data_IF_527322485041
#
_entry.id   IF_527322485041
#
_cell.length_a   1.000
_cell.length_b   1.000
_cell.length_c   1.000
_cell.angle_alpha   90.00
_cell.angle_beta   90.00
_cell.angle_gamma   90.00
#
_symmetry.space_group_name_H-M   'P 1'
#
loop_
_entity.id
_entity.type
_entity.pdbx_description
1 polymer ?
#
# COMPACT_ATOMS: atom_id res chain seq x y z
N UNK A 1 24.80 7.02 5.78
CA UNK A 1 24.68 5.50 5.17
C UNK A 1 24.65 5.25 3.52
N UNK A 2 24.93 4.75 2.84
CA UNK A 2 25.06 4.74 1.11
C UNK A 2 23.09 3.91 1.05
N UNK A 3 21.88 4.77 0.63
CA UNK A 3 21.07 4.26 0.20
C UNK A 3 21.58 3.81 -1.07
N UNK A 4 20.71 2.48 -1.64
CA UNK A 4 21.13 1.80 -2.87
C UNK A 4 19.91 2.18 -3.27
N UNK A 5 19.73 2.86 -4.58
CA UNK A 5 18.48 2.93 -5.22
C UNK A 5 18.63 1.29 -6.40
N UNK A 6 17.00 1.15 -6.07
CA UNK A 6 16.59 -0.33 -6.99
C UNK A 6 17.37 0.40 -8.50
N UNK A 7 18.34 0.08 -9.17
CA UNK A 7 18.50 0.59 -10.08
C UNK A 7 18.07 -0.86 -10.94
N UNK A 8 17.23 -0.26 -12.44
CA UNK A 8 16.98 -1.27 -13.10
C UNK A 8 17.98 -1.89 -14.67
N UNK A 9 18.64 -2.55 -13.90
CA UNK A 9 19.70 -3.16 -15.02
C UNK A 9 19.72 -4.89 -14.59
N UNK A 10 18.25 -5.15 -15.62
CA UNK A 10 17.83 -6.63 -16.29
C UNK A 10 19.49 -7.32 -17.02
N UNK A 11 20.10 -8.13 -16.27
CA UNK A 11 20.51 -9.14 -17.24
C UNK A 11 19.85 -10.17 -17.22
N UNK A 12 19.03 -10.99 -18.25
CA UNK A 12 18.02 -11.72 -18.37
C UNK A 12 19.04 -12.93 -18.25
N UNK A 13 18.58 -13.90 -17.56
CA UNK A 13 19.47 -15.47 -17.27
C UNK A 13 17.76 -16.26 -17.48
N UNK A 14 17.70 -16.93 -18.28
CA UNK A 14 16.85 -17.60 -18.97
C UNK A 14 15.65 -18.84 -18.28
N UNK A 15 15.07 -18.49 -17.28
CA UNK A 15 14.61 -19.36 -16.05
C UNK A 15 13.46 -20.46 -17.20
N UNK A 16 14.15 -21.56 -17.66
CA UNK A 16 13.42 -22.95 -18.36
C UNK A 16 12.81 -23.33 -17.12
N UNK A 17 11.81 -23.38 -17.06
CA UNK A 17 10.75 -24.51 -16.40
C UNK A 17 10.35 -24.64 -14.80
N UNK A 18 9.20 -23.77 -14.80
CA UNK A 18 7.98 -24.17 -14.40
C UNK A 18 7.00 -23.57 -14.16
N UNK A 19 6.67 -23.19 -15.84
CA UNK A 19 5.40 -22.76 -16.17
C UNK A 19 4.48 -24.18 -16.82
N UNK A 20 3.85 -24.38 -16.04
CA UNK A 20 2.63 -25.67 -16.88
C UNK A 20 1.67 -25.90 -15.51
N UNK A 21 0.62 -25.33 -15.47
CA UNK A 21 -0.65 -25.64 -15.22
C UNK A 21 -1.25 -24.50 -14.34
N UNK A 22 -2.07 -23.52 -14.84
CA UNK A 22 -3.05 -22.91 -14.63
C UNK A 22 -3.67 -21.49 -15.64
N UNK A 23 -3.97 -22.08 -16.48
CA UNK A 23 -4.38 -21.39 -17.60
C UNK A 23 -6.18 -21.48 -18.06
N UNK A 24 -6.72 -20.47 -17.52
CA UNK A 24 -8.23 -20.28 -18.45
C UNK A 24 -9.52 -21.49 -18.47
N UNK A 25 -9.33 -22.21 -17.30
CA UNK A 25 -11.04 -23.19 -17.86
C UNK A 25 -11.61 -23.84 -16.59
N UNK A 26 -10.84 -23.31 -14.85
CA UNK A 26 -11.67 -23.86 -14.21
C UNK A 26 -12.60 -22.61 -13.52
N UNK A 27 -12.70 -21.19 -13.37
CA UNK A 27 -13.23 -20.24 -13.03
C UNK A 27 -14.60 -20.02 -13.13
N UNK A 28 -15.36 -21.20 -13.93
CA UNK A 28 -16.96 -21.11 -13.52
C UNK A 28 -17.23 -22.58 -13.44
N UNK A 29 -17.12 -22.33 -11.67
CA UNK A 29 -17.93 -23.40 -11.16
C UNK A 29 -16.99 -23.86 -9.52
N UNK A 30 -17.25 -22.59 -8.95
CA UNK A 30 -17.32 -23.11 -7.05
C UNK A 30 -18.83 -22.53 -6.67
N UNK A 31 -19.29 -23.68 -7.07
CA UNK A 31 -20.97 -23.49 -6.53
C UNK A 31 -20.60 -24.88 -5.52
N UNK A 32 -20.37 -24.50 -4.02
CA UNK A 32 -20.63 -25.46 -3.38
C UNK A 32 -19.75 -26.74 -3.00
N UNK A 33 -18.95 -26.81 -1.91
CA UNK A 33 -18.29 -28.02 -1.27
C UNK A 33 -18.52 -27.57 0.62
N UNK A 34 -19.42 -27.24 0.19
CA UNK A 34 -19.90 -28.04 2.29
C UNK A 34 -19.67 -29.06 2.46
N UNK A 35 -18.66 -29.55 2.70
CA UNK A 35 -18.18 -30.65 3.24
C UNK A 35 -18.75 -30.93 4.92
N UNK A 36 -19.71 -31.17 5.04
CA UNK A 36 -20.42 -31.80 6.49
C UNK A 36 -21.33 -32.40 6.16
N UNK A 37 -20.65 -33.47 7.15
CA UNK A 37 -20.72 -35.36 7.61
C UNK A 37 -22.58 -35.60 7.44
N UNK A 38 -23.25 -36.22 7.13
CA UNK A 38 -24.43 -36.24 7.23
C UNK A 38 -24.80 -37.16 8.49
N UNK A 39 -26.44 -36.32 8.34
CA UNK A 39 -27.33 -37.11 9.64
C UNK A 39 -27.33 -36.44 11.56
N UNK A 40 -28.48 -35.47 11.34
CA UNK A 40 -29.38 -35.78 12.75
C UNK A 40 -30.47 -34.80 11.99
N UNK A 41 -31.70 -34.94 12.57
CA UNK A 41 -32.77 -34.04 11.83
C UNK A 41 -33.20 -33.56 12.45
N UNK A 42 -33.61 -32.23 12.25
CA UNK A 42 -34.81 -31.39 13.06
C UNK A 42 -33.92 -30.27 13.75
N UNK A 43 -33.60 -29.01 12.97
CA UNK A 43 -33.54 -27.81 13.88
C UNK A 43 -33.89 -26.72 12.68
N UNK A 44 -34.42 -25.16 12.89
CA UNK A 44 -34.69 -23.79 12.46
C UNK A 44 -32.87 -23.60 12.60
N UNK A 45 -32.44 -24.09 10.83
CA UNK A 45 -30.86 -23.24 10.84
C UNK A 45 -31.30 -22.42 10.56
N UNK A 46 -30.51 -21.58 11.39
CA UNK A 46 -29.95 -20.25 10.56
C UNK A 46 -29.16 -20.56 9.42
N UNK A 47 -29.38 -19.67 8.43
CA UNK A 47 -28.71 -19.54 6.71
C UNK A 47 -27.52 -18.79 7.13
N UNK A 48 -26.53 -19.62 7.66
CA UNK A 48 -25.06 -18.83 7.62
C UNK A 48 -25.02 -18.12 6.11
N UNK A 49 -24.77 -16.79 6.59
CA UNK A 49 -24.55 -15.98 4.84
C UNK A 49 -23.38 -16.87 4.14
N UNK A 50 -23.32 -16.99 3.23
CA UNK A 50 -22.49 -17.34 2.16
C UNK A 50 -21.67 -15.66 2.65
N UNK A 51 -20.14 -16.13 2.50
CA UNK A 51 -19.13 -15.14 2.93
C UNK A 51 -19.29 -14.31 1.63
N UNK A 52 -19.46 -13.09 1.24
CA UNK A 52 -19.81 -12.04 0.24
C UNK A 52 -18.36 -12.16 -0.47
N UNK A 53 -17.37 -12.61 -0.15
CA UNK A 53 -15.90 -12.61 -0.94
C UNK A 53 -14.92 -14.18 -1.00
N UNK A 54 -14.63 -14.22 -1.69
CA UNK A 54 -13.48 -15.27 -1.81
C UNK A 54 -12.23 -14.94 -1.30
N UNK A 55 -12.02 -16.79 -0.09
CA UNK A 55 -10.60 -16.29 0.44
C UNK A 55 -9.52 -17.15 -0.29
N UNK A 56 -8.70 -16.52 -0.35
CA UNK A 56 -7.37 -16.91 -1.15
C UNK A 56 -6.15 -17.44 -0.09
N UNK A 57 -5.69 -18.26 0.27
CA UNK A 57 -4.39 -18.65 0.95
C UNK A 57 -2.95 -18.35 0.15
N UNK A 58 -2.58 -17.65 0.99
CA UNK A 58 -0.85 -17.50 0.46
C UNK A 58 -0.15 -18.75 0.51
N UNK A 59 0.54 -18.98 -0.54
CA UNK A 59 1.50 -19.68 -0.69
C UNK A 59 2.48 -19.71 -1.53
N UNK A 60 2.61 -18.08 -1.90
CA UNK A 60 3.79 -18.00 -2.44
C UNK A 60 3.54 -17.46 -3.80
N UNK A 61 2.53 -17.29 -4.77
CA UNK A 61 1.94 -17.23 -5.87
C UNK A 61 1.69 -15.68 -6.06
N UNK A 62 1.76 -15.57 -7.77
CA UNK A 62 1.46 -14.20 -8.04
C UNK A 62 0.04 -14.08 -9.12
N UNK A 63 -0.32 -13.36 -8.31
CA UNK A 63 -1.69 -12.66 -9.22
C UNK A 63 -1.57 -11.62 -10.34
N UNK A 64 -1.47 -11.28 -11.73
CA UNK A 64 -1.85 -10.70 -12.83
C UNK A 64 -2.54 -10.05 -13.15
N UNK A 65 -2.99 -8.73 -13.03
CA UNK A 65 -4.47 -7.93 -13.53
C UNK A 65 -4.01 -7.47 -15.05
N UNK A 66 -4.92 -7.49 -15.74
CA UNK A 66 -4.89 -7.11 -16.82
C UNK A 66 -5.59 -5.78 -17.11
N UNK A 67 -5.42 -4.93 -18.22
CA UNK A 67 -5.98 -4.14 -18.62
C UNK A 67 -7.57 -3.72 -18.58
N UNK A 68 -8.17 -3.12 -17.93
CA UNK A 68 -9.40 -2.98 -17.25
C UNK A 68 -9.67 -4.16 -16.09
N UNK A 69 -9.01 -4.58 -16.19
CA UNK A 69 -9.90 -5.78 -15.12
C UNK A 69 -10.09 -5.17 -13.70
N UNK A 70 -11.13 -5.77 -12.83
CA UNK A 70 -11.61 -5.60 -11.94
C UNK A 70 -11.18 -6.58 -10.90
N UNK A 71 -9.92 -6.54 -9.96
CA UNK A 71 -9.77 -7.38 -8.68
C UNK A 71 -10.57 -7.14 -7.40
N UNK A 72 -11.51 -8.09 -7.44
CA UNK A 72 -12.49 -7.54 -5.81
C UNK A 72 -12.95 -8.90 -5.00
N UNK A 73 -13.69 -7.91 -3.28
CA UNK A 73 -14.22 -8.65 -2.53
C UNK A 73 -12.97 -10.01 -2.30
N UNK A 74 -11.91 -10.25 -2.06
CA UNK A 74 -11.25 -10.77 -1.70
C UNK A 74 -10.74 -10.84 -0.21
N UNK A 75 -10.57 -11.93 0.55
CA UNK A 75 -9.61 -12.21 1.49
C UNK A 75 -8.68 -12.68 1.46
N UNK A 76 -7.33 -12.69 1.87
CA UNK A 76 -6.07 -13.00 1.37
C UNK A 76 -5.46 -13.45 2.46
N UNK A 77 -5.67 -14.95 3.14
CA UNK A 77 -5.28 -15.77 4.31
C UNK A 77 -3.64 -15.74 3.93
N UNK A 78 -2.65 -14.49 5.14
CA UNK A 78 -1.77 -15.03 5.04
C UNK A 78 -0.88 -15.69 6.39
N UNK A 79 -1.87 -16.42 7.29
CA UNK A 79 -1.25 -17.22 8.19
C UNK A 79 -0.62 -18.09 7.73
N UNK A 80 -0.65 -18.65 6.61
CA UNK A 80 0.42 -19.78 6.76
C UNK A 80 1.87 -19.36 6.65
N UNK A 81 2.05 -18.00 6.74
CA UNK A 81 3.12 -17.35 6.63
C UNK A 81 3.92 -17.09 5.50
N UNK A 82 3.29 -17.49 4.30
CA UNK A 82 3.92 -17.34 3.19
C UNK A 82 2.97 -15.99 2.22
N UNK A 83 3.60 -15.62 1.30
CA UNK A 83 3.26 -14.32 0.50
C UNK A 83 2.54 -15.01 -0.37
N UNK A 84 2.04 -13.46 -1.13
CA UNK A 84 1.62 -13.56 -2.70
C UNK A 84 1.81 -12.46 -2.73
N UNK A 85 2.04 -12.00 -4.30
CA UNK A 85 2.71 -10.65 -4.74
C UNK A 85 1.24 -10.72 -5.90
N UNK A 86 0.92 -9.82 -6.13
CA UNK A 86 -0.08 -9.51 -6.96
C UNK A 86 0.64 -7.68 -7.98
N UNK A 87 0.07 -8.38 -9.22
CA UNK A 87 1.12 -7.49 -10.13
C UNK A 87 -0.22 -6.57 -10.93
N UNK A 88 0.22 -5.19 -11.64
CA UNK A 88 -0.93 -4.92 -12.01
C UNK A 88 0.02 -4.02 -13.19
N UNK A 89 0.46 -4.40 -14.34
CA UNK A 89 1.30 -3.69 -15.19
C UNK A 89 1.14 -3.16 -16.35
N UNK A 90 -0.86 -2.58 -16.42
CA UNK A 90 -1.83 -2.65 -17.29
C UNK A 90 -2.25 -0.78 -17.15
N UNK A 91 -3.17 -0.80 -17.94
CA UNK A 91 -4.31 0.33 -17.48
C UNK A 91 -5.36 0.20 -17.10
N UNK A 92 -5.84 1.43 -16.92
CA UNK A 92 -7.82 1.26 -15.98
C UNK A 92 -8.02 0.01 -15.23
N UNK A 93 -6.91 -0.55 -14.59
CA UNK A 93 -7.47 -1.32 -13.35
C UNK A 93 -7.94 -1.13 -12.20
N UNK A 94 -8.65 -2.24 -11.40
CA UNK A 94 -9.01 -1.88 -10.04
C UNK A 94 -8.73 -3.05 -9.36
N UNK A 95 -8.52 -2.85 -7.64
CA UNK A 95 -8.40 -3.37 -7.03
C UNK A 95 -9.33 -2.71 -6.05
N UNK A 96 -10.21 -3.47 -5.27
CA UNK A 96 -10.98 -2.93 -4.10
C UNK A 96 -11.36 -3.90 -3.32
N UNK A 97 -12.19 -3.75 -2.11
CA UNK A 97 -12.71 -4.82 -0.78
C UNK A 97 -11.28 -5.95 -0.85
N UNK A 98 -10.38 -5.66 -0.33
CA UNK A 98 -9.46 -6.76 -0.61
C UNK A 98 -8.57 -6.53 0.69
N UNK A 99 -8.48 -7.80 1.61
CA UNK A 99 -8.40 -7.86 3.24
C UNK A 99 -7.03 -8.75 3.15
N UNK A 100 -6.13 -8.14 3.96
CA UNK A 100 -5.07 -9.48 4.37
C UNK A 100 -5.00 -9.84 5.46
N UNK A 101 -5.02 -11.17 5.88
CA UNK A 101 -5.20 -11.69 7.31
C UNK A 101 -3.70 -12.12 7.79
N UNK A 102 -3.07 -12.43 8.61
CA UNK A 102 -1.94 -12.51 8.98
C UNK A 102 -0.81 -11.73 8.39
N UNK A 103 0.16 -11.30 9.45
CA UNK A 103 1.49 -10.65 8.92
C UNK A 103 2.24 -11.72 8.08
N UNK A 104 3.07 -10.63 7.08
CA UNK A 104 4.38 -11.55 6.01
C UNK A 104 4.98 -11.93 6.80
N UNK A 105 5.21 -13.23 6.84
CA UNK A 105 6.15 -13.73 7.39
C UNK A 105 7.43 -14.49 6.47
N UNK A 106 7.05 -14.45 4.77
CA UNK A 106 8.09 -15.05 3.95
C UNK A 106 9.55 -14.90 4.06
N UNK A 107 9.87 -13.73 4.33
CA UNK A 107 11.06 -13.40 4.40
C UNK A 107 11.73 -12.97 2.74
N UNK A 108 11.06 -12.67 1.80
CA UNK A 108 11.51 -12.21 0.66
C UNK A 108 11.73 -11.36 -0.35
N UNK A 109 11.22 -9.89 0.65
CA UNK A 109 11.64 -8.53 -0.12
C UNK A 109 11.58 -8.26 -0.61
N UNK A 110 10.11 -8.60 -0.87
CA UNK A 110 9.57 -7.65 -2.46
C UNK A 110 8.00 -7.04 -1.96
N UNK A 111 7.63 -6.21 -2.74
CA UNK A 111 6.61 -5.22 -2.62
C UNK A 111 5.45 -6.72 -2.59
N UNK A 112 4.14 -6.75 -1.78
CA UNK A 112 2.95 -7.15 -1.60
C UNK A 112 2.31 -6.71 -3.02
N UNK A 113 2.26 -5.48 -3.03
CA UNK A 113 1.62 -5.17 -4.77
C UNK A 113 2.92 -4.36 -5.37
N UNK A 114 3.06 -4.71 -6.66
CA UNK A 114 3.88 -4.28 -8.06
C UNK A 114 2.93 -3.61 -9.01
N UNK A 115 2.91 -2.36 -8.91
CA UNK A 115 1.58 -1.73 -9.81
C UNK A 115 2.16 -0.86 -10.69
N UNK A 116 1.71 -0.37 -11.62
CA UNK A 116 1.65 1.14 -12.73
C UNK A 116 0.47 1.04 -13.55
N UNK A 117 0.10 2.13 -13.79
CA UNK A 117 -0.83 1.92 -15.08
C UNK A 117 0.51 2.89 -16.16
N UNK A 118 0.52 2.35 -17.35
CA UNK A 118 1.29 2.53 -18.30
C UNK A 118 0.62 2.30 -19.51
N UNK A 119 -0.91 2.66 -19.65
CA UNK A 119 -1.35 3.25 -20.44
C UNK A 119 -2.13 4.85 -20.59
N UNK A 120 -1.40 5.29 -19.21
CA UNK A 120 -1.60 6.62 -19.35
C UNK A 120 -3.41 6.54 -19.26
N UNK A 121 -3.72 5.70 -18.34
CA UNK A 121 -5.15 5.83 -18.06
C UNK A 121 -5.38 6.29 -16.50
N UNK A 122 -6.43 5.71 -15.74
CA UNK A 122 -7.08 5.95 -14.33
C UNK A 122 -6.92 4.31 -13.61
N UNK A 123 -6.14 3.99 -12.96
CA UNK A 123 -5.93 2.72 -11.70
C UNK A 123 -6.54 3.17 -10.47
N UNK A 124 -7.37 2.07 -10.18
CA UNK A 124 -7.73 2.45 -8.43
C UNK A 124 -7.53 1.68 -7.77
N UNK A 125 -7.19 1.94 -6.54
CA UNK A 125 -7.04 0.66 -5.40
C UNK A 125 -8.08 1.49 -3.83
N UNK A 126 -8.91 0.78 -3.92
CA UNK A 126 -9.84 1.13 -2.94
C UNK A 126 -10.40 0.17 -2.20
N UNK A 127 -10.60 0.64 -0.59
CA UNK A 127 -11.43 -0.04 0.25
C UNK A 127 -10.15 -1.50 0.85
N UNK A 128 -9.08 -1.20 0.75
CA UNK A 128 -8.06 -2.21 1.31
C UNK A 128 -7.22 -2.26 2.55
N UNK A 129 -7.40 -3.66 3.39
CA UNK A 129 -6.52 -3.51 4.50
C UNK A 129 -5.66 -4.73 4.34
N UNK A 130 -4.30 -3.89 4.76
CA UNK A 130 -3.00 -4.59 5.31
C UNK A 130 -2.34 -4.67 6.60
N UNK A 131 -3.44 -4.50 7.61
CA UNK A 131 -2.60 -3.78 8.81
C UNK A 131 -2.18 -4.74 9.92
N UNK A 132 -1.74 -6.18 9.09
CA UNK A 132 -1.11 -7.11 10.05
C UNK A 132 0.42 -6.90 9.66
N UNK A 133 0.86 -6.53 8.71
CA UNK A 133 1.93 -5.96 8.46
C UNK A 133 3.09 -7.50 7.73
N UNK A 134 4.45 -7.04 8.05
CA UNK A 134 5.86 -8.07 7.54
C UNK A 134 6.84 -8.29 8.35
N UNK A 135 7.35 -9.46 8.83
CA UNK A 135 7.73 -10.18 10.10
C UNK A 135 9.49 -9.36 9.89
N UNK A 136 9.88 -8.84 9.06
CA UNK A 136 11.06 -8.44 9.00
C UNK A 136 11.28 -7.32 9.02
N UNK A 137 11.82 -6.76 9.85
CA UNK A 137 12.35 -5.41 9.25
C UNK A 137 13.61 -5.04 9.04
N UNK A 138 13.84 -3.63 8.39
CA UNK A 138 15.10 -3.37 7.20
C UNK A 138 16.26 -4.53 7.38
N UNK A 139 16.06 -5.50 7.92
CA UNK A 139 17.22 -6.76 8.34
C UNK A 139 17.37 -7.61 7.14
N UNK A 140 16.36 -7.25 6.05
CA UNK A 140 16.47 -8.58 5.40
C UNK A 140 18.07 -8.30 4.10
N UNK A 141 18.50 -9.27 3.88
CA UNK A 141 19.66 -9.52 3.43
C UNK A 141 19.83 -8.49 2.00
N UNK A 142 18.74 -8.27 1.46
CA UNK A 142 19.29 -7.24 0.37
C UNK A 142 18.99 -5.90 0.78
N UNK A 143 19.01 -5.45 1.98
CA UNK A 143 18.83 -3.73 3.05
C UNK A 143 17.72 -3.21 2.61
N UNK A 144 16.49 -3.98 2.23
CA UNK A 144 14.86 -3.57 1.90
C UNK A 144 13.93 -4.85 2.89
N UNK A 145 13.43 -4.13 3.62
CA UNK A 145 12.25 -4.75 4.30
C UNK A 145 11.28 -5.25 2.91
N UNK A 146 10.01 -5.72 3.21
CA UNK A 146 8.70 -5.49 2.28
C UNK A 146 7.82 -4.39 2.43
N UNK A 147 7.69 -3.92 1.27
CA UNK A 147 6.51 -2.70 1.08
C UNK A 147 5.44 -3.33 0.72
N UNK A 148 5.00 -2.55 1.09
CA UNK A 148 3.23 -3.08 1.03
C UNK A 148 2.87 -2.47 -0.41
N UNK A 149 3.06 -1.45 -1.41
CA UNK A 149 2.90 -1.01 -2.34
C UNK A 149 4.14 -0.31 -3.33
N UNK A 150 4.43 -0.86 -3.72
CA UNK A 150 5.72 -0.12 -5.01
C UNK A 150 4.62 -0.10 -6.43
N UNK A 151 4.82 1.54 -6.18
CA UNK A 151 4.06 1.97 -8.15
C UNK A 151 6.04 2.03 -9.09
N UNK A 152 5.56 1.13 -10.22
CA UNK A 152 6.63 0.63 -11.06
C UNK A 152 7.23 2.22 -11.40
N UNK A 153 8.68 2.30 -12.29
CA UNK A 153 9.36 3.76 -12.67
C UNK A 153 8.39 3.73 -14.03
N UNK A 154 7.93 3.34 -14.40
CA UNK A 154 7.18 3.41 -15.96
C UNK A 154 6.05 3.68 -16.04
N UNK A 155 5.38 3.67 -14.71
CA UNK A 155 3.80 4.35 -14.63
C UNK A 155 3.69 5.70 -15.35
N UNK A 156 2.52 6.21 -15.55
CA UNK A 156 2.59 7.58 -16.50
C UNK A 156 1.29 7.75 -16.76
N UNK A 157 0.21 7.02 -15.81
CA UNK A 157 -0.81 7.37 -15.90
C UNK A 157 -1.30 7.84 -14.82
N UNK A 158 -2.61 7.96 -13.84
CA UNK A 158 -2.96 8.28 -12.99
C UNK A 158 -3.15 6.84 -11.70
N UNK A 159 -3.02 7.02 -10.82
CA UNK A 159 -3.54 5.97 -9.33
C UNK A 159 -4.45 6.62 -8.12
N UNK A 160 -5.16 6.09 -8.23
CA UNK A 160 -6.42 6.83 -6.97
C UNK A 160 -6.18 5.64 -5.83
N UNK A 161 -5.66 6.16 -4.75
CA UNK A 161 -5.64 4.67 -3.40
C UNK A 161 -7.06 5.91 -2.31
N UNK A 162 -8.12 4.75 -2.26
CA UNK A 162 -8.89 5.64 -1.26
C UNK A 162 -9.72 4.08 -0.44
N UNK A 163 -9.52 4.93 0.88
CA UNK A 163 -10.18 4.31 2.07
C UNK A 163 -9.07 2.61 2.18
N UNK A 164 -7.62 3.34 1.91
CA UNK A 164 -6.25 1.87 2.43
C UNK A 164 -6.08 2.18 3.84
N UNK A 165 -6.08 0.77 4.19
CA UNK A 165 -5.23 0.88 5.67
C UNK A 165 -4.03 -0.11 6.03
N UNK A 166 -2.99 0.74 5.75
CA UNK A 166 -1.31 -0.31 5.12
C UNK A 166 -1.10 0.03 6.83
N UNK A 167 -0.33 -0.98 8.40
CA UNK A 167 0.29 -0.88 8.72
C UNK A 167 1.62 -1.58 9.07
N UNK A 168 2.38 -1.83 9.86
CA UNK A 168 3.59 -2.60 10.57
C UNK A 168 4.22 -3.36 9.12
N UNK A 169 4.58 -2.15 8.13
CA UNK A 169 5.66 -2.72 6.82
C UNK A 169 7.20 -2.35 6.90
N UNK A 170 7.65 -3.29 6.89
CA UNK A 170 9.23 -2.87 7.15
C UNK A 170 9.88 -2.22 6.57
N UNK A 171 9.35 -1.65 5.48
CA UNK A 171 9.82 -0.39 4.40
C UNK A 171 8.32 0.31 3.95
N UNK A 172 8.13 0.77 3.04
CA UNK A 172 7.12 1.86 2.72
C UNK A 172 5.63 1.21 2.69
N UNK A 173 4.96 2.20 3.33
CA UNK A 173 3.60 1.65 3.32
C UNK A 173 2.88 1.72 1.80
N UNK A 174 3.04 3.25 0.83
CA UNK A 174 3.30 3.01 -0.54
C UNK A 174 4.49 3.69 -1.14
N UNK A 175 5.21 2.95 -1.93
CA UNK A 175 6.51 3.51 -2.33
C UNK A 175 6.04 4.04 -4.17
N UNK A 176 5.53 5.32 -3.86
CA UNK A 176 5.00 6.16 -5.02
C UNK A 176 6.22 6.87 -5.74
N UNK A 177 7.33 7.06 -5.45
CA UNK A 177 7.89 8.49 -5.99
C UNK A 177 8.90 7.74 -6.94
N UNK A 178 9.06 6.32 -7.49
CA UNK A 178 9.41 5.77 -8.64
C UNK A 178 9.27 6.47 -9.98
N UNK A 179 8.43 6.96 -10.28
CA UNK A 179 7.87 7.20 -11.49
C UNK A 179 8.61 8.79 -12.00
N UNK A 180 9.01 9.47 -10.91
CA UNK A 180 9.80 10.89 -10.76
C UNK A 180 10.69 10.71 -11.68
N UNK A 181 11.29 9.13 -11.82
CA UNK A 181 12.31 8.96 -12.60
C UNK A 181 12.09 8.69 -14.25
N UNK A 182 11.45 8.46 -14.24
CA UNK A 182 10.65 7.74 -16.05
C UNK A 182 9.47 8.40 -16.36
N UNK A 183 8.59 7.42 -15.88
CA UNK A 183 7.34 7.64 -16.38
C UNK A 183 6.54 8.64 -16.22
N UNK A 184 6.68 9.73 -15.20
CA UNK A 184 5.96 10.74 -14.46
C UNK A 184 4.54 10.78 -14.62
N UNK A 185 3.90 9.33 -14.32
CA UNK A 185 2.09 9.29 -13.25
C UNK A 185 2.14 10.37 -12.14
N UNK A 186 0.91 10.00 -11.98
CA UNK A 186 0.65 10.26 -10.88
C UNK A 186 0.00 9.58 -9.82
N UNK A 187 0.40 10.34 -8.67
CA UNK A 187 -0.76 9.23 -7.36
C UNK A 187 -1.17 10.49 -6.14
N UNK A 188 -2.73 9.80 -6.08
CA UNK A 188 -3.65 10.68 -5.11
C UNK A 188 -3.74 9.80 -4.08
N UNK A 189 -3.45 9.83 -3.04
CA UNK A 189 -4.03 9.10 -1.85
C UNK A 189 -5.23 9.77 -1.01
N UNK A 190 -5.99 9.28 -1.03
CA UNK A 190 -7.34 10.12 0.04
C UNK A 190 -8.02 8.99 0.83
N UNK A 191 -8.34 10.13 2.16
CA UNK A 191 -9.12 8.79 3.00
C UNK A 191 -8.77 7.67 3.22
N UNK A 192 -7.09 7.66 3.87
CA UNK A 192 -5.92 6.55 3.95
C UNK A 192 -5.48 6.57 5.39
N UNK A 193 -5.09 5.33 5.36
CA UNK A 193 -4.63 5.64 7.19
C UNK A 193 -2.89 4.98 7.26
N UNK A 194 -1.79 5.08 7.01
CA UNK A 194 -1.13 4.30 7.39
C UNK A 194 0.07 4.22 8.85
N UNK A 195 0.43 3.32 9.53
CA UNK A 195 0.84 3.09 11.07
C UNK A 195 2.45 2.58 10.99
N UNK A 196 3.57 2.92 11.44
CA UNK A 196 4.14 1.74 11.90
C UNK A 196 5.04 1.01 10.50
N UNK A 197 5.14 2.59 9.47
CA UNK A 197 5.75 1.65 8.55
C UNK A 197 7.55 2.06 8.65
N UNK A 198 8.39 1.40 8.57
CA UNK A 198 10.04 1.61 8.89
C UNK A 198 10.74 2.28 8.27
N UNK A 199 10.52 3.03 7.04
CA UNK A 199 11.39 3.59 6.13
C UNK A 199 10.12 4.73 5.70
N UNK A 200 8.79 4.54 5.18
CA UNK A 200 8.10 5.67 5.24
C UNK A 200 6.55 5.49 4.94
N UNK A 201 6.10 6.16 5.41
CA UNK A 201 4.23 6.03 5.20
C UNK A 201 3.96 5.77 3.61
N UNK A 202 3.69 7.49 3.35
CA UNK A 202 3.35 7.80 2.29
C UNK A 202 4.46 8.37 1.46
N UNK A 203 5.21 7.83 0.42
CA UNK A 203 6.10 8.36 -0.35
C UNK A 203 6.25 8.45 -1.50
N UNK A 204 5.96 9.37 -2.03
CA UNK A 204 5.28 10.45 -3.44
C UNK A 204 6.06 10.73 -4.05
N UNK A 205 5.99 11.26 -5.28
CA UNK A 205 6.96 12.35 -6.18
C UNK A 205 6.55 12.34 -7.56
N UNK A 206 6.46 13.55 -8.44
CA UNK A 206 6.17 13.85 -9.42
C UNK A 206 4.87 15.08 -9.46
N UNK A 207 5.37 16.27 -10.44
CA UNK A 207 4.26 17.40 -10.16
C UNK A 207 2.69 16.57 -10.04
N UNK A 208 1.68 17.06 -9.01
CA UNK A 208 0.24 16.12 -9.07
C UNK A 208 0.05 15.65 -8.46
N UNK A 209 1.06 14.72 -7.90
CA UNK A 209 0.52 13.81 -6.71
C UNK A 209 0.23 14.89 -5.61
N UNK A 210 -0.76 13.22 -4.86
CA UNK A 210 -1.28 14.15 -3.65
C UNK A 210 -1.50 13.55 -2.23
N UNK A 211 -1.76 13.72 -1.32
CA UNK A 211 -2.20 13.22 0.16
C UNK A 211 -3.41 14.27 0.57
N UNK A 212 -4.33 13.63 0.93
CA UNK A 212 -5.76 14.17 1.11
C UNK A 212 -6.46 13.50 2.08
N UNK A 213 -7.21 14.45 3.10
CA UNK A 213 -8.01 13.73 4.57
C UNK A 213 -7.29 12.29 4.84
N UNK A 214 -6.11 11.89 4.96
CA UNK A 214 -5.49 11.12 5.50
C UNK A 214 -4.18 11.17 6.87
N UNK A 215 -4.16 9.99 7.27
CA UNK A 215 -3.36 10.02 8.57
C UNK A 215 -2.27 8.91 8.36
N UNK A 216 -1.60 9.89 9.18
CA UNK A 216 0.00 8.55 9.57
C UNK A 216 0.55 8.29 11.15
N UNK A 217 0.10 7.48 11.89
CA UNK A 217 0.38 7.27 13.22
C UNK A 217 2.00 6.69 13.53
N UNK A 218 2.58 6.83 14.21
CA UNK A 218 4.15 5.99 14.80
C UNK A 218 4.05 5.67 15.93
N UNK A 219 3.66 4.24 16.65
CA UNK A 219 4.00 3.86 18.00
C UNK A 219 4.87 3.75 18.18
N UNK A 220 5.75 4.33 19.06
CA UNK A 220 7.17 4.12 19.34
C UNK A 220 7.53 3.08 20.39
N UNK A 221 6.67 2.50 20.99
CA UNK A 221 6.95 1.40 21.94
C UNK A 221 7.08 0.07 20.88
N UNK A 222 6.86 0.25 19.50
CA UNK A 222 7.25 -1.04 18.26
C UNK A 222 8.40 -0.87 17.51
N UNK A 223 8.99 0.09 17.94
CA UNK A 223 10.71 0.37 17.24
C UNK A 223 10.33 0.78 15.56
N UNK A 224 9.50 1.54 15.50
CA UNK A 224 9.09 2.09 13.72
C UNK A 224 10.24 3.41 13.96
N UNK A 225 10.47 3.68 12.99
CA UNK A 225 10.79 5.32 12.76
C UNK A 225 11.19 6.04 11.44
N UNK A 226 9.79 5.31 10.55
CA UNK A 226 10.11 6.13 9.39
C UNK A 226 9.34 7.31 9.01
N UNK A 227 9.36 8.06 8.00
CA UNK A 227 9.02 9.25 7.73
C UNK A 227 7.39 9.07 8.00
N UNK A 228 6.95 9.84 7.61
CA UNK A 228 5.29 10.46 7.45
C UNK A 228 5.27 10.35 6.17
N UNK A 229 5.30 11.74 5.26
CA UNK A 229 5.22 11.86 3.78
C UNK A 229 6.83 12.34 3.82
N UNK A 230 7.16 11.39 2.83
CA UNK A 230 8.31 11.47 1.62
C UNK A 230 8.28 12.06 0.77
N UNK A 231 7.93 13.33 0.07
CA UNK A 231 8.17 14.12 -0.91
C UNK A 231 9.59 13.98 -1.35
N UNK A 232 9.51 12.99 -3.37
CA UNK A 232 10.62 12.30 -4.15
C UNK A 232 10.24 14.00 -4.81
N UNK A 233 11.70 14.09 -5.30
CA UNK A 233 11.69 15.03 -6.82
C UNK A 233 11.20 14.12 -8.00
N UNK A 234 10.78 14.78 -9.30
CA UNK A 234 10.41 16.47 -9.59
C UNK A 234 8.96 16.61 -9.20
N UNK A 235 8.92 17.81 -9.33
CA UNK A 235 7.27 18.66 -8.67
C UNK A 235 6.99 18.87 -7.31
N UNK A 236 5.83 19.14 -7.24
CA UNK A 236 4.52 19.69 -6.24
C UNK A 236 4.08 18.70 -5.86
N UNK A 237 4.51 18.61 -4.67
CA UNK A 237 3.31 17.30 -3.51
C UNK A 237 2.67 18.08 -3.01
N UNK A 238 1.11 17.59 -2.60
CA UNK A 238 0.00 18.54 -2.24
C UNK A 238 -0.16 17.90 -1.02
N UNK A 239 -0.13 18.06 0.35
CA UNK A 239 -0.33 17.75 1.23
C UNK A 239 -2.08 18.02 1.85
N UNK A 240 -2.74 17.59 2.55
CA UNK A 240 -4.16 18.71 2.70
C UNK A 240 -5.22 17.46 3.78
N UNK A 241 -5.91 18.50 4.71
CA UNK A 241 -6.68 17.58 5.59
C UNK A 241 -5.88 16.44 6.38
N UNK A 242 -4.77 16.24 6.46
CA UNK A 242 -4.14 15.73 6.91
C UNK A 242 -3.59 15.50 8.63
N UNK A 243 -3.30 14.15 9.09
CA UNK A 243 -2.85 13.95 10.49
C UNK A 243 -2.03 13.78 10.55
N UNK A 244 -0.53 13.97 11.18
CA UNK A 244 0.88 13.25 10.74
C UNK A 244 1.43 13.29 12.26
N UNK A 245 0.66 12.12 12.89
CA UNK A 245 1.40 11.85 14.62
C UNK A 245 2.54 10.82 14.59
N UNK A 246 3.55 11.82 14.88
CA UNK A 246 4.93 10.45 14.21
C UNK A 246 5.79 10.67 15.87
N UNK A 247 5.15 11.10 17.09
CA UNK A 247 5.14 10.43 18.21
C UNK A 247 6.96 10.65 18.48
N UNK A 248 7.41 12.26 18.25
CA UNK A 248 8.87 12.40 17.86
C UNK A 248 9.92 11.75 16.99
N UNK A 249 8.73 10.68 16.09
CA UNK A 249 10.00 9.75 15.65
C UNK A 249 10.26 10.47 13.73
N UNK A 250 11.61 10.07 13.89
CA UNK A 250 11.88 10.92 12.49
C UNK A 250 11.58 11.97 11.74
N UNK A 251 10.74 12.12 10.63
CA UNK A 251 10.62 13.55 10.17
C UNK A 251 9.22 13.30 9.52
N UNK A 252 8.15 14.39 9.85
CA UNK A 252 6.80 14.36 9.43
C UNK A 252 6.65 14.51 7.89
N UNK A 253 7.45 15.83 7.99
CA UNK A 253 7.64 16.21 6.20
C UNK A 253 8.69 16.39 6.21
N UNK A 254 9.01 15.26 5.04
CA UNK A 254 10.70 15.32 4.41
C UNK A 254 10.49 15.27 2.86
N UNK A 255 10.99 16.53 2.57
CA UNK A 255 11.44 16.90 1.04
C UNK A 255 12.24 17.05 0.21
N UNK A 256 12.64 15.90 -0.81
CA UNK A 256 13.80 15.82 -1.42
C UNK A 256 14.44 14.73 -1.40
N UNK A 257 15.22 14.35 -2.14
CA UNK A 257 16.27 13.19 -2.39
C UNK A 257 17.09 13.51 -3.33
N UNK A 258 18.16 12.70 -2.84
CA UNK A 258 19.24 12.68 -3.78
C UNK A 258 19.58 13.71 -4.95
N UNK A 259 19.21 14.59 -3.82
CA UNK A 259 20.55 16.06 -4.54
C UNK A 259 19.48 16.56 -5.75
N UNK A 260 18.37 16.24 -5.98
CA UNK A 260 17.15 17.14 -6.88
C UNK A 260 15.97 17.64 -5.70
N UNK A 261 15.90 19.07 -6.26
CA UNK A 261 15.05 19.48 -5.34
C UNK A 261 13.29 18.73 -5.76
N UNK A 262 12.37 19.49 -4.83
CA UNK A 262 10.80 19.04 -4.31
C UNK A 262 10.33 20.47 -4.07
N UNK A 263 9.02 20.45 -4.45
CA UNK A 263 8.13 21.44 -3.49
C UNK A 263 7.17 20.56 -2.81
N UNK A 264 7.10 20.59 -1.67
CA UNK A 264 5.92 20.43 -0.72
C UNK A 264 4.85 21.75 -0.17
N UNK A 265 3.73 21.35 -0.68
CA UNK A 265 2.39 22.20 -0.09
C UNK A 265 1.45 21.51 1.18
N UNK A 266 1.54 22.44 2.10
CA UNK A 266 0.91 21.45 2.90
C UNK A 266 -0.51 22.37 3.52
N UNK A 267 -1.77 22.24 3.55
CA UNK A 267 -2.62 22.90 3.72
C UNK A 267 -4.02 22.05 5.14
N UNK A 268 -4.09 22.95 5.80
CA UNK A 268 -5.79 22.50 6.65
C UNK A 268 -4.79 21.04 7.53
N UNK A 269 -3.76 21.38 7.36
CA UNK A 269 -3.56 19.48 7.93
C UNK A 269 -2.87 19.86 9.52
N UNK A 270 -2.64 18.87 10.15
CA UNK A 270 -1.46 19.21 11.66
C UNK A 270 -0.59 17.63 11.30
N UNK A 271 0.76 18.51 11.75
CA UNK A 271 1.85 17.48 11.94
C UNK A 271 2.52 17.67 13.20
N UNK A 272 2.85 16.64 13.47
CA UNK A 272 4.06 16.37 14.72
C UNK A 272 5.49 17.13 14.54
N UNK A 273 5.24 18.20 15.30
CA UNK A 273 6.81 19.16 15.54
C UNK A 273 7.57 18.45 16.73
N UNK A 274 7.54 18.08 17.26
CA UNK A 274 8.71 16.90 17.55
C UNK A 274 9.52 15.90 16.58
N UNK A 275 8.19 15.60 15.45
CA UNK A 275 9.43 14.82 14.62
C UNK A 275 10.06 15.94 13.52
N UNK A 276 8.97 16.89 13.16
CA UNK A 276 9.64 18.66 12.58
C UNK A 276 9.19 18.01 10.68
N UNK A 277 9.81 19.42 10.13
CA UNK A 277 9.94 19.28 8.60
C UNK A 277 11.31 19.14 8.24
N UNK A 278 11.69 18.04 7.04
CA UNK A 278 13.09 18.21 6.22
C UNK A 278 13.38 18.58 5.17
N UNK A 279 14.00 19.52 4.93
CA UNK A 279 14.01 20.17 3.40
C UNK A 279 15.46 19.63 3.26
N UNK A 280 15.99 19.36 1.61
CA UNK A 280 17.01 18.97 0.92
C UNK A 280 17.16 19.17 -0.44
N UNK A 281 18.16 19.30 -0.69
CA UNK A 281 18.88 19.53 -2.14
C UNK A 281 18.03 20.93 -2.74
N UNK A 282 17.88 21.86 -1.79
CA UNK A 282 16.69 23.03 -2.40
C UNK A 282 15.51 22.72 -2.55
N UNK A 283 14.86 21.41 -1.91
CA UNK A 283 13.27 21.12 -1.66
C UNK A 283 12.36 22.67 -0.83
N UNK A 284 11.63 22.92 -1.05
CA UNK A 284 10.97 23.51 0.35
C UNK A 284 9.56 22.79 0.35
N UNK A 285 9.01 23.12 2.01
CA UNK A 285 7.75 23.11 2.14
C UNK A 285 7.42 24.14 2.65
N UNK A 286 5.91 24.49 1.80
CA UNK A 286 4.78 25.60 2.18
C UNK A 286 4.36 25.17 3.02
N UNK A 287 3.94 25.80 4.19
CA UNK A 287 2.76 25.91 5.33
C UNK A 287 1.82 26.93 4.88
N UNK A 288 0.51 26.08 4.63
CA UNK A 288 -0.57 26.86 4.67
C UNK A 288 -0.99 28.19 6.06
N UNK A 289 -2.01 28.88 5.93
CA UNK A 289 -2.66 29.42 7.34
C UNK A 289 -3.29 28.40 8.24
N UNK A 290 -3.87 27.28 8.22
CA UNK A 290 -4.50 26.50 8.28
C UNK A 290 -3.61 25.20 8.90
N UNK A 291 -2.33 25.01 8.83
CA UNK A 291 -1.24 24.41 9.48
C UNK A 291 -1.13 24.29 10.90
N UNK A 292 -1.62 23.25 11.54
CA UNK A 292 -1.20 23.36 13.22
C UNK A 292 -0.04 22.07 13.49
N UNK A 293 -0.10 22.14 15.17
CA UNK A 293 0.81 20.98 15.42
C UNK A 293 0.85 20.13 16.15
N UNK A 294 -0.41 19.83 16.56
CA UNK A 294 -1.67 19.01 17.14
C UNK A 294 -2.25 17.83 16.85
N UNK A 295 -1.26 16.68 15.79
CA UNK A 295 -1.97 16.02 14.94
C UNK A 295 -2.94 15.06 16.18
N UNK A 296 -4.34 14.58 15.89
CA UNK A 296 -4.41 13.05 16.05
C UNK A 296 -4.17 11.94 15.30
N UNK A 297 -4.07 10.94 16.05
CA UNK A 297 -3.80 10.11 15.22
C UNK A 297 -5.62 9.38 14.84
N UNK A 298 -6.05 9.21 14.15
CA UNK A 298 -7.22 8.91 13.55
C UNK A 298 -7.23 8.34 12.61
N UNK A 299 -7.99 7.16 12.73
CA UNK A 299 -8.32 6.37 11.26
C UNK A 299 -9.09 7.40 10.99
N UNK A 300 -9.32 7.51 9.63
CA UNK A 300 -10.28 8.32 8.98
C UNK A 300 -11.53 7.38 8.43
N UNK A 301 -12.77 8.07 8.55
CA UNK A 301 -14.28 7.63 8.33
C UNK A 301 -14.02 6.59 6.63
N UNK A 302 -14.59 5.30 7.57
CA UNK A 302 -14.62 4.46 5.84
C UNK A 302 -13.63 3.54 5.56
N UNK A 303 -12.47 3.99 6.01
CA UNK A 303 -11.04 2.95 6.31
C UNK A 303 -11.50 2.08 6.60
N UNK A 304 -11.31 0.44 6.18
CA UNK A 304 -11.18 -0.85 6.91
C UNK A 304 -10.29 -1.15 8.22
N UNK A 305 -10.80 -0.98 9.13
CA UNK A 305 -9.74 -1.85 10.47
C UNK A 305 -9.77 -3.23 10.70
N UNK A 306 -9.99 -4.02 9.82
CA UNK A 306 -9.66 -5.39 10.03
C UNK A 306 -9.61 -6.08 8.40
N UNK A 307 -9.00 -7.21 8.13
CA UNK A 307 -9.10 -8.27 6.98
C UNK A 307 -10.89 -8.32 6.59
N UNK A 308 -11.49 -8.80 7.16
CA UNK A 308 -13.18 -9.21 6.96
C UNK A 308 -13.71 -8.10 6.08
N UNK A 309 -13.35 -6.78 7.24
CA UNK A 309 -14.21 -5.65 7.13
C UNK A 309 -14.17 -5.48 5.21
N UNK A 310 -12.89 -4.85 4.93
CA UNK A 310 -12.42 -4.67 3.70
C UNK A 310 -12.73 -5.71 2.59
N UNK A 311 -12.43 -7.17 3.18
CA UNK A 311 -13.20 -8.22 1.78
C UNK A 311 -15.00 -7.91 1.45
N UNK A 312 -15.24 -7.51 2.61
CA UNK A 312 -16.71 -7.64 2.59
C UNK A 312 -17.36 -6.59 1.85
N UNK A 313 -16.35 -5.59 1.93
CA UNK A 313 -16.82 -3.92 1.24
C UNK A 313 -18.02 -2.95 2.10
N UNK A 314 -18.02 -3.90 3.39
CA UNK A 314 -18.31 -3.04 4.50
C UNK A 314 -17.73 -2.19 4.87
N UNK A 315 -17.94 -0.56 5.14
CA UNK A 315 -17.24 0.16 5.51
C UNK A 315 -18.42 0.95 6.27
N UNK A 316 -18.35 1.46 7.78
CA UNK A 316 -19.11 1.82 8.61
C UNK A 316 -18.89 3.59 8.75
#
# INVERSE_FOLDING_TARGET
MAQNPRTSDTESMPTTGRNSGLTRRNYVRSLAAVATATTALGGVGAAAAEDDYEVIEAQGQTISLEEGETWENKLIDMTTGQDIVVTAHSSDWTIRNVGFKGENTSGTGSATFGISDTGNGTSTVENVYLGDGASTGNTNPNGHGQTAFWVAPDHNGHIDFENVNIQNFSDNAIYGSAPGNKGGGTIHIDSSFAANCYVSHFRLGTEGSKVTNSSVYVDTNEGYVGRGIWAWAPGTVEVEDCQIEMNGQNTAIDAGANGNPTEVVVTDSEYDDGAGIAEHAGSTVKLGDSVGTDPEPVIPSGVPTSPEEAASGGSD
#
